data_IF_305844287048
#
_entry.id   IF_305844287048
#
_cell.length_a   1.000
_cell.length_b   1.000
_cell.length_c   1.000
_cell.angle_alpha   90.00
_cell.angle_beta   90.00
_cell.angle_gamma   90.00
#
_symmetry.space_group_name_H-M   'P 1'
#
loop_
_entity.id
_entity.type
_entity.pdbx_description
1 polymer ?
#
# COMPACT_ATOMS: atom_id res chain seq x y z
N UNK A 1 14.71 -9.26 -25.17
CA UNK A 1 13.52 -9.73 -24.99
C UNK A 1 13.14 -8.90 -23.56
N UNK A 2 11.78 -8.13 -24.08
CA UNK A 2 10.84 -7.85 -22.73
C UNK A 2 10.51 -8.93 -22.00
N UNK A 3 10.34 -8.91 -20.50
CA UNK A 3 9.86 -10.36 -19.69
C UNK A 3 8.38 -10.38 -20.34
N UNK A 4 7.91 -11.26 -19.09
CA UNK A 4 6.11 -11.54 -18.86
C UNK A 4 5.64 -10.09 -19.00
N UNK A 5 4.47 -10.21 -19.59
CA UNK A 5 3.46 -9.58 -19.97
C UNK A 5 2.68 -8.68 -18.80
N UNK A 6 2.31 -9.75 -17.59
CA UNK A 6 1.83 -9.70 -16.85
C UNK A 6 2.50 -10.12 -15.18
N UNK A 7 2.81 -9.36 -14.76
CA UNK A 7 3.09 -9.82 -13.02
C UNK A 7 2.29 -9.65 -12.06
N UNK A 8 2.51 -10.33 -10.53
CA UNK A 8 1.69 -9.93 -9.43
C UNK A 8 3.09 -9.90 -8.38
N UNK A 9 2.64 -8.67 -7.48
CA UNK A 9 3.88 -8.42 -6.41
C UNK A 9 2.82 -8.06 -5.29
N UNK A 10 3.55 -8.10 -3.79
CA UNK A 10 2.94 -8.18 -2.58
C UNK A 10 2.89 -6.49 -2.71
N UNK A 11 2.26 -5.52 -2.03
CA UNK A 11 2.58 -4.24 -1.59
C UNK A 11 2.16 -3.86 -0.05
N UNK A 12 2.68 -3.44 0.58
CA UNK A 12 2.77 -2.96 2.05
C UNK A 12 2.84 -1.73 1.88
N UNK A 13 4.60 -1.56 1.93
CA UNK A 13 5.59 -0.61 1.94
C UNK A 13 5.36 0.45 0.40
N UNK A 14 4.59 -0.79 -0.58
CA UNK A 14 5.42 -0.19 -1.37
C UNK A 14 5.86 -1.05 -2.70
N UNK A 15 5.94 -2.36 -2.71
CA UNK A 15 6.36 -2.87 -3.32
C UNK A 15 6.01 -3.61 -4.58
N UNK A 16 4.58 -3.23 -5.05
CA UNK A 16 3.92 -3.25 -6.25
C UNK A 16 4.36 -1.71 -7.33
N UNK A 17 4.24 -0.86 -6.51
CA UNK A 17 4.15 0.61 -6.64
C UNK A 17 5.35 1.33 -7.10
N UNK A 18 6.53 0.78 -6.17
CA UNK A 18 7.73 1.10 -6.20
C UNK A 18 8.60 0.75 -7.49
N UNK A 19 8.40 -0.75 -7.76
CA UNK A 19 9.53 -1.46 -8.99
C UNK A 19 8.65 -0.78 -10.05
N UNK A 20 6.95 -0.54 -10.14
CA UNK A 20 6.11 0.25 -11.42
C UNK A 20 7.22 1.27 -12.16
N UNK A 21 7.33 2.05 -10.84
CA UNK A 21 7.49 3.46 -10.75
C UNK A 21 8.86 3.29 -11.75
N UNK A 22 9.98 2.28 -10.95
CA UNK A 22 11.44 2.45 -11.17
C UNK A 22 11.54 1.80 -12.85
N UNK A 23 10.43 0.93 -13.24
CA UNK A 23 10.54 -0.10 -14.33
C UNK A 23 9.64 0.57 -16.00
N UNK A 24 9.31 1.82 -15.37
CA UNK A 24 8.14 2.78 -16.07
C UNK A 24 6.91 1.77 -16.48
N UNK A 25 6.66 0.69 -15.86
CA UNK A 25 5.14 -0.14 -15.65
C UNK A 25 3.92 0.61 -14.67
N UNK A 26 2.96 0.11 -15.36
CA UNK A 26 1.78 0.30 -14.06
C UNK A 26 1.53 -0.50 -13.32
N UNK A 27 1.75 -0.23 -11.97
CA UNK A 27 1.22 -0.73 -10.63
C UNK A 27 -0.27 -0.31 -9.74
N UNK A 28 -0.56 -1.58 -9.65
CA UNK A 28 -1.79 -1.05 -8.79
C UNK A 28 -2.02 -1.89 -8.07
N UNK A 29 -1.91 -1.22 -6.55
CA UNK A 29 -2.28 -1.75 -5.28
C UNK A 29 -4.08 -1.75 -5.11
N UNK A 30 -4.27 -2.60 -5.08
CA UNK A 30 -5.86 -2.75 -5.32
C UNK A 30 -6.61 -2.50 -3.69
N UNK A 31 -7.86 -2.23 -3.46
CA UNK A 31 -8.17 -2.56 -1.95
C UNK A 31 -7.51 -3.87 -1.41
N UNK A 32 -7.71 -4.07 -0.21
CA UNK A 32 -7.33 -5.26 0.78
C UNK A 32 -7.95 -6.51 0.25
N UNK A 33 -7.41 -7.51 0.04
CA UNK A 33 -8.49 -8.85 0.17
C UNK A 33 -9.07 -8.76 -1.17
N UNK A 34 -8.94 -7.88 -2.14
CA UNK A 34 -9.55 -7.87 -4.02
C UNK A 34 -9.19 -8.66 -4.89
N UNK A 35 -8.03 -9.17 -4.22
CA UNK A 35 -7.60 -10.22 -4.95
C UNK A 35 -6.96 -11.37 -4.27
N UNK A 36 -7.08 -12.69 -4.46
CA UNK A 36 -7.16 -13.95 -3.32
C UNK A 36 -5.95 -14.38 -2.76
N UNK A 37 -5.08 -14.73 -1.83
CA UNK A 37 -4.20 -14.21 -1.18
C UNK A 37 -3.57 -16.27 -0.64
N UNK A 38 -4.74 -16.96 -0.82
CA UNK A 38 -4.63 -17.94 0.20
C UNK A 38 -3.49 -18.72 -0.42
N UNK A 39 -2.86 -19.22 0.64
CA UNK A 39 -1.48 -20.25 -0.15
C UNK A 39 -0.30 -19.67 -0.17
N UNK A 40 -0.73 -18.66 -0.08
CA UNK A 40 1.21 -17.32 -0.36
C UNK A 40 1.29 -17.43 1.20
N UNK A 41 2.69 -17.27 1.48
CA UNK A 41 3.39 -16.76 2.71
C UNK A 41 2.70 -16.04 3.56
N UNK A 42 2.28 -15.85 4.58
CA UNK A 42 1.70 -14.46 5.25
C UNK A 42 2.92 -13.88 5.86
N UNK A 43 2.93 -12.50 5.91
CA UNK A 43 3.71 -11.36 6.59
C UNK A 43 4.08 -11.32 7.71
N UNK A 44 2.61 -12.00 8.74
CA UNK A 44 2.72 -12.15 9.83
C UNK A 44 2.00 -13.42 10.18
N UNK A 45 2.49 -14.45 11.62
CA UNK A 45 1.41 -14.89 11.70
C UNK A 45 0.08 -15.45 12.01
N UNK A 46 -0.09 -16.02 11.14
CA UNK A 46 -1.71 -16.82 11.15
C UNK A 46 -2.50 -16.38 12.52
N UNK A 47 -3.78 -15.50 12.72
CA UNK A 47 -4.39 -15.11 13.53
C UNK A 47 -4.03 -13.75 14.11
N UNK A 48 -2.43 -13.45 13.86
CA UNK A 48 -2.18 -11.92 13.89
C UNK A 48 -3.11 -11.20 12.65
N UNK A 49 -4.29 -10.18 12.95
CA UNK A 49 -4.70 -9.30 11.85
C UNK A 49 -3.94 -8.33 11.84
N UNK A 50 -3.05 -7.51 10.91
CA UNK A 50 -2.49 -6.60 11.19
C UNK A 50 -3.08 -5.68 11.13
N UNK A 51 -2.66 -4.17 12.03
CA UNK A 51 -3.36 -3.46 11.45
C UNK A 51 -2.80 -2.39 10.02
N UNK A 52 -2.10 -3.23 9.75
CA UNK A 52 -1.25 -2.69 8.13
C UNK A 52 -1.50 -4.00 7.42
N UNK A 53 -2.66 -3.91 6.55
CA UNK A 53 -2.62 -4.78 5.73
C UNK A 53 -2.19 -4.76 4.59
N UNK A 54 -1.49 -5.84 3.86
CA UNK A 54 -0.94 -6.66 2.68
C UNK A 54 -1.88 -6.40 1.54
N UNK A 55 -1.56 -6.12 0.24
CA UNK A 55 -2.29 -6.44 -0.93
C UNK A 55 -1.60 -7.08 -2.14
N UNK A 56 -1.81 -7.95 -2.71
CA UNK A 56 -1.45 -8.97 -3.57
C UNK A 56 -1.56 -7.38 -5.02
N UNK A 57 -1.40 -7.13 -6.26
CA UNK A 57 -1.41 -6.18 -7.11
C UNK A 57 -0.60 -6.50 -8.12
N UNK A 58 -1.41 -6.68 -9.59
CA UNK A 58 -0.74 -6.57 -10.49
C UNK A 58 0.26 -5.43 -11.09
N UNK A 59 1.27 -5.80 -11.89
CA UNK A 59 1.82 -5.43 -12.92
C UNK A 59 1.94 -5.33 -14.41
N UNK A 60 1.86 -4.62 -14.97
CA UNK A 60 1.66 -4.78 -16.48
C UNK A 60 2.23 -3.23 -16.71
N UNK A 61 2.54 -3.24 -18.45
CA UNK A 61 2.62 -2.48 -19.38
C UNK A 61 1.93 -1.30 -19.52
N UNK A 62 0.38 -1.94 -19.70
CA UNK A 62 -0.60 -0.81 -19.91
C UNK A 62 -1.58 -1.07 -18.84
N UNK A 63 -2.21 0.41 -18.24
CA UNK A 63 -3.50 0.42 -17.26
C UNK A 63 -4.37 -0.57 -18.19
N UNK A 64 -4.67 -0.67 -19.33
CA UNK A 64 -5.59 -1.79 -19.41
C UNK A 64 -5.89 -3.14 -19.26
N UNK A 65 -4.63 -3.39 -19.38
CA UNK A 65 -4.10 -4.87 -18.82
C UNK A 65 -4.66 -5.27 -17.24
N UNK A 66 -4.03 -3.91 -16.33
CA UNK A 66 -3.87 -3.73 -14.70
C UNK A 66 -6.16 -3.91 -15.32
N UNK A 67 -6.85 -3.38 -15.82
CA UNK A 67 -8.10 -3.43 -15.27
C UNK A 67 -8.13 -4.78 -15.94
N UNK A 68 -8.79 -5.24 -17.32
CA UNK A 68 -8.56 -6.43 -17.45
C UNK A 68 -8.11 -7.70 -16.59
N UNK A 69 -7.43 -7.44 -16.08
CA UNK A 69 -6.90 -8.77 -14.72
C UNK A 69 -7.31 -8.52 -13.86
N UNK A 70 -7.87 -7.23 -12.82
CA UNK A 70 -8.26 -7.27 -11.59
C UNK A 70 -10.13 -7.51 -12.19
N UNK A 71 -10.72 -7.51 -13.33
CA UNK A 71 -11.66 -7.30 -13.23
C UNK A 71 -12.06 -8.97 -13.70
N UNK A 72 -11.28 -9.31 -14.71
CA UNK A 72 -11.26 -11.11 -14.70
C UNK A 72 -11.27 -11.79 -13.24
N UNK A 73 -10.07 -11.52 -12.43
CA UNK A 73 -10.16 -12.13 -11.34
C UNK A 73 -11.51 -11.80 -10.34
N UNK A 74 -12.12 -10.97 -10.27
CA UNK A 74 -12.76 -9.98 -9.19
C UNK A 74 -14.29 -10.96 -10.02
N UNK A 75 -14.66 -11.40 -11.62
CA UNK A 75 -15.89 -11.54 -11.94
C UNK A 75 -15.70 -13.27 -11.88
N UNK A 76 -14.20 -13.94 -11.17
CA UNK A 76 -14.47 -15.41 -11.32
C UNK A 76 -14.89 -15.57 -10.00
N UNK A 77 -15.28 -14.63 -8.97
CA UNK A 77 -15.89 -14.77 -7.79
C UNK A 77 -15.09 -15.38 -6.57
N UNK A 78 -13.86 -14.90 -6.21
CA UNK A 78 -12.90 -15.71 -5.56
C UNK A 78 -13.25 -16.19 -4.15
N UNK A 79 -14.13 -14.87 -3.51
CA UNK A 79 -14.53 -15.26 -2.09
C UNK A 79 -15.46 -16.48 -2.26
N UNK A 80 -15.43 -16.92 -2.92
CA UNK A 80 -16.22 -18.49 -2.74
C UNK A 80 -15.29 -19.61 -2.26
N UNK A 81 -14.32 -19.51 -2.98
CA UNK A 81 -13.08 -20.69 -2.66
C UNK A 81 -11.76 -20.12 -1.79
N UNK A 82 -11.75 -18.67 -1.48
CA UNK A 82 -11.00 -17.99 -0.66
C UNK A 82 -11.52 -17.62 0.46
N UNK A 83 -11.29 -18.12 1.71
CA UNK A 83 -11.97 -16.87 2.92
C UNK A 83 -11.50 -15.54 2.78
N UNK A 84 -10.02 -15.72 2.63
CA UNK A 84 -9.43 -13.98 2.45
C UNK A 84 -9.92 -12.94 1.40
N UNK A 85 -10.45 -13.07 0.53
CA UNK A 85 -10.75 -12.66 -0.69
C UNK A 85 -12.53 -11.79 -0.21
N UNK A 86 -12.51 -10.77 -0.61
CA UNK A 86 -13.72 -9.48 -0.24
C UNK A 86 -14.37 -10.45 -1.37
N UNK A 87 -15.98 -10.23 -0.25
CA UNK A 87 -17.07 -10.68 -1.63
C UNK A 87 -17.40 -9.69 -2.26
N UNK A 88 -17.22 -8.83 -2.37
CA UNK A 88 -17.74 -7.74 -3.56
C UNK A 88 -17.36 -7.97 -5.18
N UNK A 89 -18.80 -8.04 -5.77
CA UNK A 89 -18.84 -7.68 -7.52
C UNK A 89 -17.99 -7.18 -8.03
N UNK A 90 -17.65 -6.76 -9.03
CA UNK A 90 -17.08 -6.06 -10.45
C UNK A 90 -18.04 -4.62 -10.49
N UNK A 91 -17.79 -3.90 -10.13
CA UNK A 91 -19.05 -2.56 -10.31
C UNK A 91 -18.19 -1.92 -11.74
N UNK A 92 -18.91 -2.00 -12.60
CA UNK A 92 -18.54 -0.84 -13.79
C UNK A 92 -18.36 0.63 -13.08
N UNK A 93 -17.21 0.78 -13.66
CA UNK A 93 -17.27 2.69 -12.89
C UNK A 93 -17.08 3.61 -14.28
N UNK A 94 -18.18 4.54 -14.49
CA UNK A 94 -17.95 6.07 -15.46
C UNK A 94 -17.38 6.98 -14.46
N UNK A 95 -16.23 7.49 -15.14
CA UNK A 95 -15.91 8.82 -15.11
C UNK A 95 -16.46 9.62 -14.97
N UNK A 96 -17.07 10.21 -13.79
CA UNK A 96 -17.81 11.56 -13.46
C UNK A 96 -17.43 13.03 -14.37
N UNK A 97 -18.62 13.96 -14.95
CA UNK A 97 -17.99 14.31 -15.41
C UNK A 97 -17.73 15.92 -15.39
N UNK A 98 -17.16 15.49 -13.98
CA UNK A 98 -16.46 16.61 -12.57
C UNK A 98 -15.17 15.43 -11.76
N UNK A 99 -14.05 15.73 -11.96
CA UNK A 99 -13.56 15.39 -10.89
C UNK A 99 -12.47 16.40 -10.27
N UNK A 100 -12.22 16.13 -9.03
CA UNK A 100 -11.55 17.25 -7.83
C UNK A 100 -10.14 15.79 -7.53
N UNK A 101 -9.31 16.41 -7.88
CA UNK A 101 -7.80 15.72 -7.63
C UNK A 101 -7.15 16.40 -6.43
N UNK A 102 -7.49 15.63 -5.35
CA UNK A 102 -6.10 16.18 -4.07
C UNK A 102 -4.87 15.80 -4.05
N UNK A 103 -3.39 16.93 -4.86
CA UNK A 103 -2.39 17.36 -4.60
C UNK A 103 -1.40 16.88 -3.55
N UNK A 104 -0.82 16.64 -2.78
CA UNK A 104 0.16 17.05 -2.02
C UNK A 104 1.85 17.14 -2.36
N UNK A 105 1.99 18.07 -2.49
CA UNK A 105 3.22 18.71 -3.24
C UNK A 105 4.36 17.94 -2.92
N UNK A 106 4.61 18.06 -1.34
CA UNK A 106 5.90 18.00 -0.42
C UNK A 106 5.63 17.53 0.56
N UNK A 107 5.67 16.78 1.93
CA UNK A 107 6.02 17.38 2.97
C UNK A 107 7.27 17.83 3.50
N UNK A 108 7.68 18.83 4.40
CA UNK A 108 8.56 19.67 4.93
C UNK A 108 9.47 18.54 5.55
N UNK A 109 9.16 17.28 6.41
CA UNK A 109 10.08 16.72 6.63
C UNK A 109 10.86 15.12 5.63
N UNK A 110 10.40 15.57 4.74
CA UNK A 110 10.63 14.59 3.15
C UNK A 110 10.92 15.29 2.54
N UNK A 111 11.81 16.03 1.68
CA UNK A 111 11.86 17.03 0.85
C UNK A 111 12.19 15.78 -0.35
N UNK A 112 11.56 16.17 -1.53
CA UNK A 112 12.01 15.37 -2.77
C UNK A 112 12.89 16.13 -3.50
N UNK A 113 13.59 15.52 -4.66
CA UNK A 113 14.30 16.10 -5.28
C UNK A 113 13.93 16.92 -6.40
N UNK A 114 14.30 17.87 -6.86
CA UNK A 114 13.62 19.16 -7.54
C UNK A 114 13.56 18.24 -9.09
N UNK A 115 14.08 17.35 -9.46
CA UNK A 115 13.66 17.01 -10.57
C UNK A 115 12.51 15.75 -10.54
N UNK A 116 11.95 15.46 -9.37
CA UNK A 116 11.14 14.53 -8.75
C UNK A 116 9.78 16.11 -8.61
N UNK A 117 9.71 16.80 -8.44
CA UNK A 117 9.14 18.27 -8.59
C UNK A 117 8.60 18.97 -9.58
N UNK A 118 9.73 18.88 -10.61
CA UNK A 118 9.40 19.16 -11.89
C UNK A 118 8.16 18.25 -12.89
N UNK A 119 8.60 16.85 -12.16
CA UNK A 119 7.97 15.66 -12.53
C UNK A 119 6.30 16.15 -12.54
N UNK A 120 6.19 16.12 -11.00
CA UNK A 120 4.84 16.29 -10.27
C UNK A 120 4.54 17.31 -11.16
N UNK A 121 4.89 18.59 -10.61
CA UNK A 121 4.16 20.02 -11.82
C UNK A 121 3.48 19.60 -13.20
N UNK A 122 4.58 19.22 -13.98
CA UNK A 122 3.83 19.04 -15.11
C UNK A 122 2.91 17.64 -14.93
N UNK A 123 2.84 17.00 -14.37
CA UNK A 123 1.63 15.88 -13.99
C UNK A 123 0.11 16.51 -13.64
N UNK A 124 0.68 17.38 -12.73
CA UNK A 124 -0.74 18.48 -12.23
C UNK A 124 -0.99 19.22 -13.28
N UNK A 125 -0.30 19.92 -14.01
CA UNK A 125 -0.42 21.32 -15.25
C UNK A 125 -1.10 20.15 -16.91
N UNK A 126 -0.89 18.47 -16.61
CA UNK A 126 -1.62 17.75 -17.59
C UNK A 126 -2.86 17.95 -17.43
N UNK A 127 -3.19 17.38 -15.72
CA UNK A 127 -4.37 16.97 -15.59
C UNK A 127 -5.63 18.32 -15.37
N UNK A 128 -4.62 19.77 -15.43
CA UNK A 128 -5.80 20.92 -15.17
C UNK A 128 -6.00 21.50 -16.95
N UNK A 129 -5.13 20.98 -17.79
CA UNK A 129 -5.66 20.71 -19.43
C UNK A 129 -6.48 20.06 -19.68
N UNK A 130 -6.46 18.87 -18.87
CA UNK A 130 -7.77 17.66 -19.47
C UNK A 130 -8.88 17.97 -18.24
N UNK A 131 -9.34 19.56 -17.94
CA UNK A 131 -10.27 19.71 -17.39
C UNK A 131 -10.46 19.16 -16.14
N UNK A 132 -9.61 18.58 -15.32
CA UNK A 132 -9.69 18.29 -13.83
C UNK A 132 -9.52 19.20 -12.84
N UNK A 133 -10.20 19.60 -11.53
CA UNK A 133 -10.01 20.74 -10.70
C UNK A 133 -8.80 19.82 -9.77
N UNK A 134 -8.10 20.92 -9.27
CA UNK A 134 -6.89 20.50 -8.71
C UNK A 134 -6.89 21.13 -7.69
N UNK A 135 -6.75 20.37 -6.47
CA UNK A 135 -7.14 20.91 -4.98
C UNK A 135 -5.34 20.55 -4.56
N UNK A 136 -4.32 21.55 -4.30
CA UNK A 136 -3.38 21.68 -3.11
C UNK A 136 -3.81 21.40 -1.80
N UNK A 137 -3.56 20.18 -1.11
CA UNK A 137 -3.37 19.56 0.06
C UNK A 137 -2.43 20.53 1.16
N UNK A 138 -2.42 21.59 1.88
CA UNK A 138 -1.75 21.76 2.76
C UNK A 138 -1.66 21.38 4.22
N UNK A 139 -2.93 20.74 4.90
CA UNK A 139 -2.68 20.74 6.23
C UNK A 139 -3.11 18.84 6.20
N UNK A 140 -2.76 18.21 6.19
CA UNK A 140 -2.55 16.79 6.05
C UNK A 140 -2.05 16.30 7.36
N UNK A 141 -2.32 14.77 8.42
CA UNK A 141 -1.78 14.09 8.56
C UNK A 141 -0.17 13.72 8.84
N UNK A 142 0.63 13.91 9.65
CA UNK A 142 2.17 13.78 9.54
C UNK A 142 2.62 12.56 8.91
N UNK A 143 3.53 12.58 8.42
CA UNK A 143 3.19 10.98 7.59
C UNK A 143 4.75 10.50 8.54
N UNK A 144 5.70 11.42 9.05
CA UNK A 144 6.25 9.96 10.06
C UNK A 144 5.48 10.04 11.09
N UNK A 145 4.24 10.40 12.06
CA UNK A 145 3.61 10.09 12.87
C UNK A 145 3.21 8.57 12.20
N UNK A 146 2.71 9.07 11.43
CA UNK A 146 1.66 7.65 10.31
C UNK A 146 2.73 6.84 10.27
N UNK A 147 3.92 7.05 9.67
CA UNK A 147 5.33 5.58 9.26
C UNK A 147 5.36 5.29 10.99
N UNK A 148 5.96 6.26 11.76
CA UNK A 148 6.54 5.17 13.03
C UNK A 148 5.22 4.55 13.86
N UNK A 149 4.03 4.99 13.53
CA UNK A 149 2.76 4.09 13.97
C UNK A 149 2.69 2.83 13.49
N UNK A 150 2.83 2.80 12.14
CA UNK A 150 3.36 1.70 10.98
C UNK A 150 4.41 0.79 11.33
N UNK A 151 5.11 1.46 11.65
CA UNK A 151 6.57 0.63 12.11
C UNK A 151 6.11 -0.31 13.51
N UNK A 152 5.86 0.67 14.12
CA UNK A 152 5.60 0.07 15.64
C UNK A 152 3.83 -1.32 15.88
N UNK A 153 3.44 -0.71 14.51
CA UNK A 153 2.71 -2.40 14.54
C UNK A 153 3.56 -3.53 13.87
N UNK A 154 4.29 -3.21 13.08
CA UNK A 154 5.16 -4.60 12.25
C UNK A 154 5.99 -5.11 13.63
N UNK A 155 6.14 -4.08 14.51
CA UNK A 155 7.43 -4.51 15.88
C UNK A 155 6.40 -5.01 16.85
N UNK A 156 5.14 -5.32 16.53
CA UNK A 156 4.18 -6.14 17.69
C UNK A 156 4.54 -7.35 17.88
N UNK A 157 5.18 -8.21 16.35
CA UNK A 157 5.61 -9.51 16.60
C UNK A 157 7.11 -9.97 15.96
N UNK A 158 7.99 -9.38 16.67
CA UNK A 158 9.37 -8.81 16.33
C UNK A 158 9.86 -10.49 16.18
N UNK A 159 9.43 -11.05 17.53
CA UNK A 159 9.79 -12.19 18.08
C UNK A 159 9.15 -13.47 16.94
N UNK A 160 8.05 -13.55 16.25
CA UNK A 160 7.38 -14.53 15.30
C UNK A 160 7.26 -13.91 13.67
N UNK A 161 8.62 -13.64 13.66
CA UNK A 161 8.31 -13.19 12.09
C UNK A 161 8.39 -14.79 11.34
N UNK A 162 7.73 -14.95 10.41
CA UNK A 162 7.62 -16.28 9.16
C UNK A 162 9.04 -16.90 8.86
N UNK A 163 9.86 -16.06 8.88
CA UNK A 163 11.10 -16.52 8.85
C UNK A 163 12.11 -16.96 9.64
N UNK A 164 11.35 -17.09 10.77
CA UNK A 164 12.32 -17.49 11.89
C UNK A 164 12.77 -19.34 11.54
N UNK A 165 11.33 -20.10 10.67
CA UNK A 165 12.14 -21.14 10.12
C UNK A 165 12.65 -21.34 8.67
N UNK A 166 13.04 -20.37 7.91
CA UNK A 166 13.74 -20.33 7.13
C UNK A 166 15.34 -20.53 6.49
N UNK A 167 15.90 -19.69 7.91
CA UNK A 167 17.24 -20.14 7.83
C UNK A 167 17.78 -21.10 7.94
N UNK A 168 16.96 -21.94 7.66
CA UNK A 168 17.34 -23.82 7.51
C UNK A 168 17.16 -24.28 6.42
N UNK A 169 16.55 -24.14 5.59
CA UNK A 169 15.61 -24.98 4.49
C UNK A 169 16.40 -24.73 3.29
N UNK A 170 17.40 -23.85 2.80
CA UNK A 170 18.23 -23.73 2.00
C UNK A 170 19.64 -24.11 2.39
N UNK A 171 19.72 -23.62 3.71
CA UNK A 171 21.68 -23.27 3.75
C UNK A 171 22.18 -22.39 3.07
N UNK A 172 21.27 -21.16 2.47
CA UNK A 172 21.84 -20.20 2.00
C UNK A 172 21.51 -19.00 3.27
N UNK A 173 22.69 -17.96 3.46
CA UNK A 173 22.46 -17.34 4.01
C UNK A 173 21.40 -16.32 3.73
N UNK A 174 21.26 -15.54 5.47
CA UNK A 174 20.22 -13.60 4.77
C UNK A 174 21.19 -12.99 4.21
N UNK A 175 20.07 -12.63 3.03
CA UNK A 175 20.60 -11.25 2.35
C UNK A 175 20.91 -9.73 3.36
N UNK A 176 22.29 -9.49 3.86
CA UNK A 176 22.44 -8.72 4.59
C UNK A 176 21.71 -7.30 4.74
N UNK A 177 20.71 -6.96 3.88
CA UNK A 177 19.59 -5.87 4.06
C UNK A 177 18.60 -6.35 4.96
N UNK A 178 18.37 -7.72 4.47
CA UNK A 178 16.99 -8.59 5.36
C UNK A 178 17.31 -9.00 6.86
N UNK A 179 18.82 -9.19 6.64
CA UNK A 179 19.02 -9.42 8.21
C UNK A 179 19.13 -8.29 9.37
N UNK A 180 19.70 -6.91 8.74
CA UNK A 180 19.74 -6.09 9.11
C UNK A 180 17.95 -5.20 9.58
N UNK A 181 17.19 -5.27 9.01
CA UNK A 181 16.02 -5.18 9.29
C UNK A 181 15.19 -5.68 10.00
N UNK A 182 15.84 -7.40 10.39
CA UNK A 182 15.12 -8.06 11.43
C UNK A 182 16.03 -8.04 12.97
N UNK A 183 17.40 -7.68 12.74
CA UNK A 183 18.30 -7.86 13.98
C UNK A 183 18.29 -5.93 14.21
N UNK A 184 17.65 -5.15 14.29
CA UNK A 184 17.51 -3.94 14.68
C UNK A 184 16.38 -3.99 15.73
N UNK A 185 15.55 -5.52 16.00
CA UNK A 185 14.94 -5.38 16.71
C UNK A 185 15.15 -6.60 18.39
N UNK A 186 16.11 -6.40 18.56
CA UNK A 186 16.90 -7.15 19.63
C UNK A 186 15.80 -7.42 21.19
N UNK A 187 14.77 -6.08 21.35
CA UNK A 187 14.29 -6.42 22.48
C UNK A 187 13.14 -6.71 22.21
N UNK A 188 12.43 -8.31 22.72
CA UNK A 188 10.99 -8.46 22.44
C UNK A 188 10.06 -7.62 22.89
N UNK A 189 9.41 -6.93 22.36
CA UNK A 189 8.85 -6.08 22.95
C UNK A 189 7.63 -6.84 23.59
N UNK A 190 7.65 -7.08 25.18
CA UNK A 190 6.64 -7.72 25.65
C UNK A 190 5.04 -6.38 25.35
N UNK A 191 4.48 -6.71 24.40
CA UNK A 191 3.16 -6.23 23.91
C UNK A 191 1.95 -6.56 25.15
N UNK A 192 2.22 -5.22 25.57
CA UNK A 192 0.33 -5.22 26.26
C UNK A 192 -0.95 -4.81 26.20
N UNK A 193 -1.75 -5.31 25.99
CA UNK A 193 -2.83 -5.45 25.38
C UNK A 193 -3.73 -3.82 25.05
N UNK A 194 -2.84 -3.13 26.31
CA UNK A 194 -2.99 -2.04 26.30
C UNK A 194 -2.34 -0.58 25.59
N UNK A 195 -1.55 -1.18 25.07
CA UNK A 195 -0.25 -0.38 23.58
C UNK A 195 -1.52 -0.53 22.25
N UNK A 196 -1.58 -1.78 22.06
CA UNK A 196 -2.24 -2.06 20.91
C UNK A 196 -3.65 -1.06 20.75
N UNK A 197 -4.35 -0.98 21.89
CA UNK A 197 -5.72 -0.29 22.06
C UNK A 197 -5.18 1.44 21.87
N UNK A 198 -4.20 1.73 22.83
CA UNK A 198 -3.69 3.19 22.54
C UNK A 198 -3.43 3.32 20.78
N UNK A 199 -2.47 2.67 20.71
CA UNK A 199 -1.64 2.86 18.90
C UNK A 199 -2.94 2.82 17.97
N UNK A 200 -4.41 1.93 18.29
CA UNK A 200 -5.81 1.70 17.57
C UNK A 200 -6.33 3.29 17.74
N UNK A 201 -5.80 3.81 18.74
CA UNK A 201 -6.90 5.12 18.77
C UNK A 201 -6.24 6.10 18.07
N UNK A 202 -4.81 6.21 18.33
CA UNK A 202 -3.46 7.02 17.42
C UNK A 202 -3.71 7.19 15.83
N UNK A 203 -4.18 5.62 15.47
CA UNK A 203 -4.84 5.10 13.83
C UNK A 203 -6.07 6.01 13.67
N UNK A 204 -6.79 5.78 14.51
CA UNK A 204 -8.00 6.06 14.44
C UNK A 204 -8.22 7.81 14.72
N UNK A 205 -7.31 8.42 15.08
CA UNK A 205 -7.52 9.87 15.34
C UNK A 205 -6.63 10.51 13.61
N UNK A 206 -6.00 9.91 13.32
CA UNK A 206 -4.78 10.19 12.08
C UNK A 206 -6.35 9.71 11.03
N UNK A 207 -6.73 8.86 10.83
CA UNK A 207 -7.95 8.27 10.30
C UNK A 207 -9.12 9.40 9.58
N UNK A 208 -9.68 10.16 10.94
CA UNK A 208 -10.38 11.11 11.56
C UNK A 208 -9.82 12.67 10.44
N UNK A 209 -8.65 13.16 10.85
CA UNK A 209 -8.00 13.96 10.00
C UNK A 209 -8.39 13.89 8.36
N UNK A 210 -7.72 12.50 7.64
CA UNK A 210 -7.84 12.48 6.28
C UNK A 210 -8.65 12.86 5.87
N UNK A 211 -10.40 11.90 6.86
CA UNK A 211 -11.51 12.10 6.24
C UNK A 211 -12.03 13.65 6.06
N UNK A 212 -11.82 14.56 6.95
CA UNK A 212 -12.10 15.92 7.11
C UNK A 212 -11.36 16.55 5.76
N UNK A 213 -10.42 16.47 5.48
CA UNK A 213 -9.30 16.58 4.41
C UNK A 213 -10.04 16.32 2.81
N UNK A 214 -10.68 15.21 3.29
CA UNK A 214 -11.08 14.73 1.80
C UNK A 214 -12.31 15.27 1.78
N UNK A 215 -13.21 15.73 3.03
CA UNK A 215 -14.30 16.17 2.52
C UNK A 215 -14.73 18.11 1.85
N UNK A 216 -13.34 18.50 2.88
CA UNK A 216 -13.10 19.98 2.15
C UNK A 216 -12.55 19.91 1.09
N UNK A 217 -12.13 19.06 0.70
CA UNK A 217 -11.98 19.03 -0.96
C UNK A 217 -13.03 18.80 -2.23
N UNK A 218 -13.96 18.56 -1.63
CA UNK A 218 -15.26 18.00 -2.43
C UNK A 218 -16.46 19.76 -2.15
N UNK A 219 -15.26 20.24 -1.75
CA UNK A 219 -16.40 21.61 -1.29
C UNK A 219 -15.50 23.11 -2.17
N UNK A 220 -14.60 22.37 -2.65
CA UNK A 220 -13.96 23.43 -4.23
C UNK A 220 -14.61 23.52 -5.15
#
# INVERSE_FOLDING_TARGET
MRGSVLGFGTDIGGSVRIPALCCGLYGLKPTVDRIPYFGQTPFVKYGYQPNVSYAMGPLAHFARDIHFILRTIVESKPWKYDHTALSMPWTPSSLQNHLTVGCIIEDPLYPVASPVLRTRQAAIEKLRHAGLDIGILGDVPSFEEAGDLTWSYFDLDNTLVPYKGWPGASGEPLVSAVEKMHRSHVNPRKNRTLELFQMNVKRSAIRRRCQTDTHNLLQW
#
